data_IF_844797093991
#
_entry.id   IF_844797093991
#
_cell.length_a   1.000
_cell.length_b   1.000
_cell.length_c   1.000
_cell.angle_alpha   90.00
_cell.angle_beta   90.00
_cell.angle_gamma   90.00
#
_symmetry.space_group_name_H-M   'P 1'
#
loop_
_entity.id
_entity.type
_entity.pdbx_description
1 polymer ?
#
# COMPACT_ATOMS: atom_id res chain seq x y z
N UNK A 1 -4.35 -9.72 -1.21
CA UNK A 1 -4.67 -8.34 -0.34
C UNK A 1 -3.96 -8.34 0.78
N UNK A 2 -3.44 -7.06 0.80
CA UNK A 2 -2.49 -6.78 2.37
C UNK A 2 -3.94 -6.39 3.52
N UNK A 3 -3.29 -7.17 4.27
CA UNK A 3 -4.58 -6.53 5.93
C UNK A 3 -3.64 -5.61 6.51
N UNK A 4 -4.62 -5.34 7.29
CA UNK A 4 -4.30 -3.97 8.79
C UNK A 4 -3.64 -4.86 10.05
N UNK A 5 -3.45 -6.38 10.46
CA UNK A 5 -2.49 -7.00 11.34
C UNK A 5 -1.13 -6.33 11.80
N UNK A 6 -0.94 -6.48 12.61
CA UNK A 6 0.09 -5.86 13.65
C UNK A 6 0.32 -6.93 13.92
N UNK A 7 2.41 -7.10 13.19
CA UNK A 7 2.76 -8.28 13.63
C UNK A 7 4.36 -7.88 14.27
N UNK A 8 3.58 -8.58 15.45
CA UNK A 8 5.71 -8.07 16.04
C UNK A 8 6.54 -8.91 15.74
N UNK A 9 7.67 -7.81 15.61
CA UNK A 9 8.88 -8.13 15.32
C UNK A 9 9.13 -8.49 13.75
N UNK A 10 8.02 -7.49 13.17
CA UNK A 10 8.06 -7.18 11.54
C UNK A 10 8.19 -5.77 11.33
N UNK A 11 9.29 -5.41 10.93
CA UNK A 11 9.59 -3.69 10.91
C UNK A 11 9.00 -2.56 12.25
N UNK A 12 8.54 -1.83 11.96
CA UNK A 12 8.67 -0.97 12.40
C UNK A 12 7.68 -1.48 13.56
N UNK A 13 7.98 -1.42 14.89
CA UNK A 13 6.80 -1.50 16.17
C UNK A 13 5.05 -0.66 15.79
N UNK A 14 4.33 -1.99 16.05
CA UNK A 14 2.83 -0.92 16.15
C UNK A 14 2.45 -0.11 14.71
N UNK A 15 3.09 -1.29 13.86
CA UNK A 15 2.66 -0.41 12.40
C UNK A 15 1.71 -1.26 11.68
N UNK A 16 0.64 -1.50 11.28
CA UNK A 16 0.08 -2.18 10.36
C UNK A 16 0.48 -2.64 9.49
N UNK A 17 0.13 -3.84 8.90
CA UNK A 17 1.07 -4.79 7.92
C UNK A 17 0.67 -3.58 6.49
N UNK A 18 -0.27 -3.50 6.19
CA UNK A 18 -0.52 -2.56 4.90
C UNK A 18 0.44 -1.34 4.70
N UNK A 19 0.49 -0.98 6.13
CA UNK A 19 1.24 0.54 5.80
C UNK A 19 2.91 -0.29 6.25
N UNK A 20 2.75 -1.50 6.41
CA UNK A 20 4.23 -2.17 6.54
C UNK A 20 5.73 -2.14 5.58
N UNK A 21 6.68 -1.58 5.18
CA UNK A 21 7.56 -1.66 4.12
C UNK A 21 8.25 -3.37 4.52
N UNK A 22 8.54 -3.52 5.55
CA UNK A 22 8.71 -5.09 5.95
C UNK A 22 7.63 -5.78 4.53
N UNK A 23 6.42 -5.57 5.60
CA UNK A 23 5.79 -6.83 5.08
C UNK A 23 5.27 -6.65 3.65
N UNK A 24 5.40 -5.46 3.03
CA UNK A 24 5.67 -5.81 1.25
C UNK A 24 7.14 -6.12 0.77
N UNK A 25 8.23 -6.00 1.82
CA UNK A 25 9.38 -6.59 0.85
C UNK A 25 9.58 -8.45 1.45
N UNK A 26 8.72 -8.95 2.18
CA UNK A 26 8.75 -9.75 2.38
C UNK A 26 8.04 -10.65 1.19
N UNK A 27 6.78 -10.54 1.00
CA UNK A 27 5.77 -10.65 0.08
C UNK A 27 6.43 -10.72 -1.73
N UNK A 28 7.14 -9.53 -2.02
CA UNK A 28 8.12 -9.36 -2.89
C UNK A 28 8.79 -10.19 -3.34
N UNK A 29 9.95 -10.97 -1.99
CA UNK A 29 11.04 -11.37 -1.94
C UNK A 29 10.99 -12.72 -1.76
N UNK A 30 9.75 -13.28 -1.30
CA UNK A 30 9.32 -14.58 -0.37
C UNK A 30 10.76 -14.87 0.75
N UNK A 31 10.77 -13.98 1.10
CA UNK A 31 12.23 -14.11 2.14
C UNK A 31 11.95 -14.76 3.84
N UNK A 32 10.95 -15.71 3.68
CA UNK A 32 10.20 -16.17 4.70
C UNK A 32 10.51 -17.56 4.61
N UNK A 33 10.23 -18.96 5.58
CA UNK A 33 9.95 -20.08 5.25
C UNK A 33 8.79 -20.39 4.59
N UNK A 34 9.15 -21.16 3.16
CA UNK A 34 8.23 -21.83 2.35
C UNK A 34 7.91 -20.97 1.47
N UNK A 35 8.66 -19.42 1.54
CA UNK A 35 8.20 -18.15 0.79
C UNK A 35 8.49 -18.29 -0.52
N UNK A 36 7.56 -17.56 -1.76
CA UNK A 36 8.16 -17.51 -2.91
C UNK A 36 7.95 -15.86 -3.50
N UNK A 37 8.76 -15.51 -4.33
CA UNK A 37 8.44 -14.21 -4.72
C UNK A 37 7.36 -13.69 -5.63
N UNK A 38 6.38 -12.55 -5.20
CA UNK A 38 5.39 -12.66 -5.80
C UNK A 38 5.55 -10.92 -6.68
N UNK A 39 5.31 -11.09 -7.61
CA UNK A 39 5.58 -9.62 -8.47
C UNK A 39 4.08 -8.90 -9.15
N UNK A 40 2.77 -9.78 -8.95
CA UNK A 40 1.45 -9.29 -8.87
C UNK A 40 1.36 -8.17 -8.00
N UNK A 41 0.07 -7.31 -8.46
CA UNK A 41 -0.36 -5.96 -8.20
C UNK A 41 -1.03 -6.76 -6.85
N UNK A 42 -0.55 -5.88 -5.79
CA UNK A 42 -0.78 -5.90 -4.04
C UNK A 42 -1.96 -4.82 -3.89
N UNK A 43 -3.30 -4.94 -3.60
CA UNK A 43 -4.35 -4.18 -3.02
C UNK A 43 -4.16 -4.00 -1.61
N UNK A 44 -4.64 -3.18 -0.59
CA UNK A 44 -4.41 -2.83 0.89
C UNK A 44 -6.35 -3.32 0.70
N UNK A 45 -6.44 -4.11 2.60
CA UNK A 45 -7.78 -3.66 2.51
C UNK A 45 -8.36 -2.65 2.79
N UNK A 46 -9.56 -2.30 3.69
CA UNK A 46 -10.45 -1.11 3.29
C UNK A 46 -9.15 -0.18 4.17
N UNK A 47 -9.04 0.93 4.02
CA UNK A 47 -8.29 1.84 4.65
C UNK A 47 -9.06 3.23 5.39
N UNK A 48 -10.50 3.00 5.28
CA UNK A 48 -11.50 4.18 5.65
C UNK A 48 -12.77 3.70 6.59
N UNK A 49 -12.93 2.17 6.51
CA UNK A 49 -13.58 1.79 7.32
C UNK A 49 -13.39 0.83 8.78
N UNK A 50 -12.36 0.30 8.45
CA UNK A 50 -11.50 -0.54 9.57
C UNK A 50 -11.37 0.24 11.01
N UNK A 51 -11.87 -0.14 11.99
CA UNK A 51 -11.06 0.77 13.20
C UNK A 51 -9.80 0.44 13.66
N UNK A 52 -8.89 -0.40 13.36
CA UNK A 52 -7.62 -0.41 13.73
C UNK A 52 -7.17 0.42 12.65
N UNK A 53 -7.55 0.51 11.67
CA UNK A 53 -6.71 1.52 10.74
C UNK A 53 -7.24 3.10 10.93
N UNK A 54 -8.33 3.49 11.54
CA UNK A 54 -9.04 4.63 11.31
C UNK A 54 -8.11 5.25 13.55
N UNK A 55 -7.77 3.97 13.89
CA UNK A 55 -6.72 4.55 15.24
C UNK A 55 -5.91 4.88 14.67
N UNK A 56 -5.24 4.38 13.70
CA UNK A 56 -3.71 4.66 13.19
C UNK A 56 -3.53 6.07 12.99
N UNK A 57 -4.50 6.00 11.47
CA UNK A 57 -4.08 7.09 10.89
C UNK A 57 -5.35 7.65 10.25
N UNK A 58 -5.48 9.17 9.95
CA UNK A 58 -6.58 9.75 9.01
C UNK A 58 -6.58 8.21 7.40
N UNK A 59 -7.67 8.95 6.98
CA UNK A 59 -7.59 7.77 6.02
C UNK A 59 -6.70 8.52 4.60
N UNK A 60 -6.54 9.72 4.61
CA UNK A 60 -5.49 10.18 3.35
C UNK A 60 -4.18 9.75 3.60
N UNK A 61 -3.30 9.93 4.95
CA UNK A 61 -2.12 9.64 5.32
C UNK A 61 -2.18 8.22 5.38
N UNK A 62 -3.51 6.99 5.65
CA UNK A 62 -3.14 6.21 5.34
C UNK A 62 -2.70 4.90 4.01
N UNK A 63 -3.98 6.01 3.06
CA UNK A 63 -3.15 5.81 1.92
C UNK A 63 -2.06 6.25 1.05
N UNK A 64 -1.45 6.94 2.10
CA UNK A 64 -0.24 7.47 1.22
C UNK A 64 0.48 6.62 1.73
N UNK A 65 0.73 6.44 2.79
CA UNK A 65 1.59 5.24 3.63
C UNK A 65 1.61 4.20 3.31
N UNK A 66 0.62 3.70 2.77
CA UNK A 66 0.34 1.98 1.93
C UNK A 66 1.17 2.10 0.97
N UNK A 67 0.39 3.09 0.01
CA UNK A 67 1.27 3.61 -1.20
C UNK A 67 2.99 3.06 -1.33
N UNK A 68 3.17 4.11 -0.27
CA UNK A 68 4.46 4.38 0.03
C UNK A 68 5.47 3.47 0.27
N UNK A 69 4.67 2.70 1.41
CA UNK A 69 5.73 1.61 1.65
C UNK A 69 5.39 0.23 1.09
N UNK A 70 4.67 -0.53 -0.02
CA UNK A 70 4.71 -1.20 -1.04
C UNK A 70 3.22 -1.37 -1.73
N UNK A 71 2.09 -1.07 -1.68
CA UNK A 71 0.79 -1.53 -2.29
C UNK A 71 0.87 -0.72 -3.83
N UNK A 72 -0.03 -1.52 -4.40
CA UNK A 72 -0.27 -0.90 -5.86
C UNK A 72 -1.16 0.00 -5.92
N UNK A 73 -2.59 -0.76 -4.80
CA UNK A 73 -3.72 -0.18 -4.67
C UNK A 73 -4.28 -0.06 -3.85
N UNK A 74 -4.40 1.59 -3.13
CA UNK A 74 -5.33 1.66 -1.99
C UNK A 74 -6.89 1.48 -1.97
N UNK A 75 -7.13 0.87 -1.08
CA UNK A 75 -8.48 0.92 -1.13
C UNK A 75 -9.21 1.09 -0.13
N UNK A 76 -10.05 2.36 -0.01
CA UNK A 76 -10.81 3.09 0.99
C UNK A 76 -12.37 2.84 0.08
N UNK A 77 -13.30 2.36 0.80
CA UNK A 77 -14.75 1.83 0.71
C UNK A 77 -15.94 3.62 1.00
N UNK A 78 -15.18 4.31 1.62
CA UNK A 78 -16.01 5.79 2.14
C UNK A 78 -16.23 6.30 -0.13
N UNK A 79 -14.67 6.34 -0.53
CA UNK A 79 -14.87 7.01 -1.61
C UNK A 79 -14.60 8.48 -1.47
N UNK A 80 -14.74 9.20 -0.53
CA UNK A 80 -14.74 10.71 0.37
C UNK A 80 -13.26 10.72 -0.56
N UNK A 81 -13.24 12.37 -0.82
CA UNK A 81 -11.93 12.67 -0.90
C UNK A 81 -11.11 12.49 -2.14
N UNK A 82 -11.66 12.04 -2.82
CA UNK A 82 -10.64 11.36 -3.72
C UNK A 82 -9.57 12.20 -4.62
N UNK A 83 -9.92 13.19 -4.88
CA UNK A 83 -8.98 14.05 -5.21
C UNK A 83 -7.83 15.00 -4.22
N UNK A 84 -8.76 15.27 -3.02
CA UNK A 84 -7.83 15.74 -1.87
C UNK A 84 -6.71 14.47 -1.60
N UNK A 85 -7.14 13.19 -1.68
CA UNK A 85 -6.41 12.04 -1.83
C UNK A 85 -4.73 11.77 -2.41
N UNK A 86 -5.30 12.12 -3.61
CA UNK A 86 -5.13 12.52 -5.19
C UNK A 86 -3.49 13.34 -5.19
N UNK A 87 -4.17 14.54 -4.44
CA UNK A 87 -3.25 15.83 -4.36
C UNK A 87 -2.37 15.85 -3.14
N UNK A 88 -2.84 15.02 -2.41
CA UNK A 88 -1.74 14.34 -1.27
C UNK A 88 -0.57 13.26 -1.48
N UNK A 89 -0.83 12.44 -2.04
CA UNK A 89 -0.26 11.85 -2.54
C UNK A 89 0.73 12.73 -3.74
N UNK A 90 0.25 13.40 -4.42
CA UNK A 90 1.56 14.21 -5.76
C UNK A 90 2.08 15.19 -4.46
N UNK A 91 2.08 15.69 -3.54
CA UNK A 91 2.41 16.09 -2.44
C UNK A 91 3.63 15.54 -1.73
N UNK A 92 3.44 14.11 -1.68
CA UNK A 92 4.12 13.65 -1.11
C UNK A 92 5.31 12.71 -1.91
N UNK A 93 5.04 12.77 -2.84
CA UNK A 93 6.33 12.66 -4.03
C UNK A 93 6.84 13.66 -4.68
N UNK A 94 6.36 15.21 -4.45
CA UNK A 94 7.23 16.58 -4.91
C UNK A 94 8.21 17.09 -3.51
N UNK A 95 7.86 16.30 -2.10
CA UNK A 95 8.62 16.01 -0.87
C UNK A 95 9.28 15.67 -0.74
N UNK A 96 9.34 14.43 -1.79
CA UNK A 96 10.13 13.36 -0.96
C UNK A 96 10.15 12.66 -0.10
N UNK A 97 8.14 12.42 0.53
CA UNK A 97 7.85 11.32 1.37
C UNK A 97 7.73 9.96 0.17
N UNK A 98 7.30 9.81 -0.71
CA UNK A 98 7.49 8.46 -1.94
C UNK A 98 8.27 9.15 -3.16
N UNK A 99 9.04 8.05 -3.15
CA UNK A 99 9.90 8.45 -4.24
C UNK A 99 9.13 7.76 -5.68
N UNK A 100 9.08 8.74 -6.83
CA UNK A 100 8.56 8.75 -8.26
C UNK A 100 8.58 7.32 -8.71
N UNK A 101 9.75 6.60 -8.18
CA UNK A 101 10.10 5.14 -8.56
C UNK A 101 9.05 4.29 -8.18
N UNK A 102 8.91 4.42 -7.12
CA UNK A 102 7.63 3.68 -6.41
C UNK A 102 5.94 3.54 -6.84
N UNK A 103 6.14 5.24 -7.07
CA UNK A 103 4.04 5.11 -8.18
C UNK A 103 4.36 4.47 -9.72
N UNK A 104 5.60 4.68 -10.21
CA UNK A 104 6.24 4.39 -11.84
C UNK A 104 5.44 2.48 -11.45
N UNK A 105 6.30 2.06 -10.37
CA UNK A 105 6.28 0.56 -10.07
C UNK A 105 4.86 0.54 -9.79
N UNK A 106 4.07 1.20 -9.04
CA UNK A 106 2.16 0.27 -8.68
C UNK A 106 1.78 0.68 -9.99
N UNK A 107 2.11 1.73 -10.88
CA UNK A 107 1.27 2.17 -12.01
C UNK A 107 1.54 1.00 -13.06
N UNK A 108 2.53 0.69 -12.88
CA UNK A 108 3.51 -0.60 -14.50
C UNK A 108 2.65 -1.77 -14.07
N UNK A 109 2.50 -1.95 -12.63
CA UNK A 109 2.01 -3.83 -12.12
C UNK A 109 0.08 -3.47 -12.36
N UNK A 110 -0.27 -2.30 -12.23
CA UNK A 110 -1.31 -2.44 -12.54
C UNK A 110 -2.13 -2.43 -14.10
N UNK A 111 -1.02 -1.58 -14.86
CA UNK A 111 -1.61 -1.72 -16.39
C UNK A 111 -1.64 -3.11 -16.91
N UNK A 112 -0.06 -3.60 -16.02
CA UNK A 112 0.26 -5.35 -16.62
C UNK A 112 -0.93 -6.31 -16.50
N UNK A 113 -1.00 -6.02 -15.27
CA UNK A 113 -2.83 -6.88 -14.55
C UNK A 113 -3.52 -6.55 -15.67
N UNK A 114 -4.07 -5.23 -16.37
CA UNK A 114 -5.85 -4.74 -17.09
C UNK A 114 -5.42 -5.38 -18.20
N UNK A 115 -3.41 -5.32 -18.77
CA UNK A 115 -3.49 -6.30 -20.30
C UNK A 115 -3.54 -7.28 -20.06
N UNK A 116 -3.38 -8.09 -18.77
CA UNK A 116 -3.43 -9.32 -19.05
C UNK A 116 -4.76 -10.00 -19.03
N UNK A 117 -5.91 -9.58 -18.85
CA UNK A 117 -7.52 -10.05 -18.52
C UNK A 117 -8.04 -9.19 -19.61
N UNK A 118 -7.44 -8.70 -20.32
CA UNK A 118 -8.32 -8.22 -21.89
C UNK A 118 -8.12 -6.45 -21.95
N UNK A 119 -7.59 -5.67 -21.08
CA UNK A 119 -8.50 -4.33 -21.08
C UNK A 119 -6.87 -3.15 -21.42
#
# INVERSE_FOLDING_TARGET
MMGHMIVPGLGPEGVPSSMNPEAYRLLRTGDYPGGVPFDGVVVTDDLSGMRGILDYAPTMDAVARAIGSGADQALWSSGADLPRIIDHIVWCVQNGYIPEARIDEAATRVQQQLISVGL
#
